data_IF_418294581683
#
_entry.id   IF_418294581683
#
_cell.length_a   1.000
_cell.length_b   1.000
_cell.length_c   1.000
_cell.angle_alpha   90.00
_cell.angle_beta   90.00
_cell.angle_gamma   90.00
#
_symmetry.space_group_name_H-M   'P 1'
#
loop_
_entity.id
_entity.type
_entity.pdbx_description
1 polymer ?
#
# COMPACT_ATOMS: atom_id res chain seq x y z
N UNK A 1 -11.04 -17.78 0.50
CA UNK A 1 -9.76 -16.84 0.53
C UNK A 1 -10.14 -15.37 1.59
N UNK A 2 -9.21 -15.55 2.49
CA UNK A 2 -9.55 -14.51 3.48
C UNK A 2 -9.33 -12.96 2.60
N UNK A 3 -9.27 -11.80 3.27
CA UNK A 3 -9.00 -10.44 2.74
C UNK A 3 -7.71 -10.44 3.35
N UNK A 4 -7.03 -11.00 4.14
CA UNK A 4 -5.43 -11.16 4.22
C UNK A 4 -4.64 -11.67 3.71
N UNK A 5 -5.27 -12.91 2.89
CA UNK A 5 -4.64 -14.10 1.92
C UNK A 5 -4.14 -12.85 0.76
N UNK A 6 -5.08 -11.80 0.26
CA UNK A 6 -5.92 -10.90 -0.52
C UNK A 6 -4.70 -9.47 -0.70
N UNK A 7 -4.58 -9.41 0.53
CA UNK A 7 -3.50 -8.24 1.18
C UNK A 7 -2.06 -8.53 1.14
N UNK A 8 -2.05 -9.67 0.77
CA UNK A 8 -0.55 -10.03 1.01
C UNK A 8 -0.19 -10.37 -0.39
N UNK A 9 -1.05 -11.22 -1.01
CA UNK A 9 -0.83 -11.47 -2.32
C UNK A 9 -0.64 -10.10 -3.21
N UNK A 10 -1.32 -8.52 -3.37
CA UNK A 10 -0.74 -7.06 -3.25
C UNK A 10 0.33 -6.93 -3.04
N UNK A 11 0.76 -7.15 -1.91
CA UNK A 11 2.38 -6.96 -1.24
C UNK A 11 3.54 -7.59 -2.26
N UNK A 12 2.71 -8.64 -2.50
CA UNK A 12 4.07 -9.77 -3.39
C UNK A 12 4.12 -9.10 -4.68
N UNK A 13 3.49 -8.23 -5.12
CA UNK A 13 3.44 -7.79 -6.12
C UNK A 13 3.91 -6.17 -6.28
N UNK A 14 3.59 -5.53 -5.05
CA UNK A 14 4.70 -4.26 -4.65
C UNK A 14 6.15 -4.64 -4.60
N UNK A 15 6.45 -5.48 -3.42
CA UNK A 15 7.51 -6.06 -3.68
C UNK A 15 8.50 -6.26 -4.54
N UNK A 16 7.95 -7.07 -5.95
CA UNK A 16 8.59 -7.32 -6.86
C UNK A 16 8.77 -6.12 -7.74
N UNK A 17 7.54 -4.74 -7.13
CA UNK A 17 7.41 -3.77 -8.47
C UNK A 17 8.62 -2.70 -7.73
N UNK A 18 8.88 -2.79 -6.36
CA UNK A 18 9.73 -1.97 -5.32
C UNK A 18 11.08 -2.59 -5.79
N UNK A 19 11.17 -3.70 -5.69
CA UNK A 19 12.73 -4.47 -6.30
C UNK A 19 13.40 -3.64 -7.52
N UNK A 20 12.23 -3.77 -8.43
CA UNK A 20 13.08 -3.50 -9.90
C UNK A 20 12.94 -1.59 -9.90
N UNK A 21 12.26 -1.00 -9.26
CA UNK A 21 12.76 0.46 -9.24
C UNK A 21 13.91 0.40 -8.82
N UNK A 22 13.90 0.26 -7.71
CA UNK A 22 14.93 0.05 -6.38
C UNK A 22 16.55 0.08 -7.36
N UNK A 23 16.22 -0.81 -8.12
CA UNK A 23 17.52 -1.38 -9.47
C UNK A 23 17.92 -0.22 -10.71
N UNK A 24 16.36 -0.14 -10.98
CA UNK A 24 16.39 0.66 -11.95
C UNK A 24 16.99 2.27 -11.52
N UNK A 25 16.49 2.96 -10.84
CA UNK A 25 16.29 4.49 -10.85
C UNK A 25 17.69 5.04 -10.30
N UNK A 26 19.08 3.91 -9.94
CA UNK A 26 20.03 4.96 -9.83
C UNK A 26 20.66 5.38 -11.32
N UNK A 27 20.10 4.25 -12.06
CA UNK A 27 20.95 4.28 -14.30
C UNK A 27 19.85 5.47 -14.24
N UNK A 28 18.55 5.34 -13.93
CA UNK A 28 17.43 6.09 -15.03
C UNK A 28 18.62 7.64 -15.52
N UNK A 29 18.06 8.30 -16.45
CA UNK A 29 18.98 9.77 -17.20
C UNK A 29 18.44 10.90 -16.89
N UNK A 30 16.68 10.51 -16.96
CA UNK A 30 15.64 11.80 -17.26
C UNK A 30 14.73 12.29 -15.69
N UNK A 31 14.25 12.83 -15.53
CA UNK A 31 13.07 13.53 -14.58
C UNK A 31 12.07 12.81 -15.20
N UNK A 32 11.66 12.81 -16.00
CA UNK A 32 10.24 12.61 -16.70
C UNK A 32 10.25 10.79 -16.09
N UNK A 33 11.89 10.23 -16.88
CA UNK A 33 11.32 8.77 -16.23
C UNK A 33 10.88 8.50 -14.92
N UNK A 34 11.54 9.64 -14.13
CA UNK A 34 11.82 9.05 -12.43
C UNK A 34 10.29 9.28 -12.31
N UNK A 35 9.15 10.38 -12.83
CA UNK A 35 8.10 10.74 -12.60
C UNK A 35 7.06 9.95 -12.92
N UNK A 36 7.05 8.90 -14.10
CA UNK A 36 6.47 8.44 -14.61
C UNK A 36 6.32 6.91 -13.73
N UNK A 37 7.70 6.33 -12.82
CA UNK A 37 7.72 5.52 -12.21
C UNK A 37 6.80 5.46 -11.04
N UNK A 38 7.10 7.10 -10.19
CA UNK A 38 6.26 7.11 -9.39
C UNK A 38 4.53 7.80 -9.62
N UNK A 39 4.05 7.93 -10.87
CA UNK A 39 2.94 7.71 -11.08
C UNK A 39 2.42 5.71 -11.28
N UNK A 40 3.74 5.23 -11.94
CA UNK A 40 2.92 4.04 -11.64
C UNK A 40 2.59 3.21 -9.94
N UNK A 41 3.24 3.74 -9.32
CA UNK A 41 3.33 3.07 -8.18
C UNK A 41 2.03 3.70 -7.94
N UNK A 42 1.76 5.35 -7.89
CA UNK A 42 0.73 5.70 -7.31
C UNK A 42 -0.61 4.85 -7.48
N UNK A 43 -0.76 4.29 -8.36
CA UNK A 43 -1.72 3.75 -9.76
C UNK A 43 -2.32 2.64 -9.15
N UNK A 44 -0.76 2.10 -9.11
CA UNK A 44 -1.33 0.26 -7.89
C UNK A 44 -1.62 0.75 -6.88
N UNK A 45 -1.54 1.71 -5.67
CA UNK A 45 -1.07 1.96 -4.71
C UNK A 45 -2.12 2.35 -4.01
N UNK A 46 -2.92 3.23 -5.15
CA UNK A 46 -3.88 4.14 -4.12
C UNK A 46 -5.27 3.01 -4.38
N UNK A 47 -5.39 1.79 -5.29
CA UNK A 47 -6.95 1.38 -4.83
C UNK A 47 -6.54 0.24 -4.26
N UNK A 48 -5.22 -0.46 -3.45
CA UNK A 48 -4.44 -0.75 -2.52
C UNK A 48 -4.97 -0.11 -1.18
N UNK A 49 -4.45 0.71 -0.91
CA UNK A 49 -4.50 1.35 0.82
C UNK A 49 -6.16 1.67 0.38
N UNK A 50 -7.24 1.96 -0.43
CA UNK A 50 -8.79 2.18 -0.12
C UNK A 50 -8.99 1.21 -0.49
N UNK A 51 -8.83 -0.36 -0.49
CA UNK A 51 -9.13 -1.33 -0.05
C UNK A 51 -8.86 -1.93 1.53
N UNK A 52 -7.98 -1.04 1.85
CA UNK A 52 -7.46 -1.24 3.24
C UNK A 52 -8.40 -0.37 3.72
N UNK A 53 -8.56 0.68 3.66
CA UNK A 53 -9.00 1.53 4.47
C UNK A 53 -10.64 1.26 4.55
N UNK A 54 -11.39 0.96 3.61
CA UNK A 54 -12.43 0.16 3.20
C UNK A 54 -12.92 -0.72 3.85
N UNK A 55 -12.27 -1.94 3.70
CA UNK A 55 -12.60 -3.54 3.52
C UNK A 55 -12.02 -3.91 4.84
N UNK A 56 -10.92 -3.09 5.03
CA UNK A 56 -10.13 -4.19 6.73
C UNK A 56 -9.58 -3.41 7.88
N UNK A 57 -9.66 -1.88 7.66
CA UNK A 57 -9.36 -1.02 8.44
C UNK A 57 -10.76 -0.28 9.47
N UNK A 58 -11.48 0.15 8.44
CA UNK A 58 -13.22 0.84 9.13
C UNK A 58 -13.79 -0.22 9.90
N UNK A 59 -13.98 -2.05 9.17
CA UNK A 59 -14.76 -2.63 10.06
C UNK A 59 -14.02 -3.33 11.58
N UNK A 60 -12.31 -2.71 11.56
CA UNK A 60 -11.55 -3.33 12.87
C UNK A 60 -10.92 -2.16 13.57
N UNK A 61 -12.35 -0.96 13.18
CA UNK A 61 -11.74 0.52 13.85
C UNK A 61 -11.61 -0.22 15.12
N UNK A 62 -12.52 -0.63 15.88
CA UNK A 62 -13.28 -0.55 17.03
C UNK A 62 -11.77 -1.62 18.04
N UNK A 63 -11.36 -1.91 17.21
CA UNK A 63 -10.12 -3.65 17.92
C UNK A 63 -8.69 -2.35 17.84
N UNK A 64 -8.63 -1.61 17.07
CA UNK A 64 -7.51 -0.84 16.18
C UNK A 64 -7.81 0.33 17.39
N UNK A 65 -8.54 0.57 17.93
CA UNK A 65 -8.70 2.15 18.66
C UNK A 65 -8.22 1.46 20.28
N UNK A 66 -8.60 0.06 20.32
CA UNK A 66 -8.17 -0.71 21.83
C UNK A 66 -6.34 -0.99 22.05
N UNK A 67 -5.88 -0.81 20.39
CA UNK A 67 -4.70 -0.59 21.06
C UNK A 67 -3.53 0.30 20.42
N UNK A 68 -4.51 1.39 20.46
CA UNK A 68 -3.65 3.02 19.65
C UNK A 68 -3.37 2.85 18.83
N UNK A 69 -3.61 2.17 17.79
CA UNK A 69 -3.06 1.83 16.04
C UNK A 69 -4.06 2.53 15.50
N UNK A 70 -5.43 2.87 15.23
CA UNK A 70 -5.83 3.08 14.27
C UNK A 70 -5.63 4.37 13.64
N UNK A 71 -5.37 5.71 14.21
CA UNK A 71 -4.71 6.49 13.40
C UNK A 71 -3.28 6.49 13.25
N UNK A 72 -2.40 5.39 13.06
CA UNK A 72 -1.38 5.63 12.65
C UNK A 72 -1.59 5.19 11.57
N UNK A 73 -2.79 4.46 10.77
CA UNK A 73 -2.58 3.72 9.08
C UNK A 73 -2.72 4.24 8.66
N UNK A 74 -4.02 5.62 9.13
CA UNK A 74 -4.50 6.15 7.60
C UNK A 74 -2.85 7.45 7.49
N UNK A 75 -2.45 7.76 8.50
CA UNK A 75 -1.29 8.48 8.74
C UNK A 75 0.04 8.20 7.31
N UNK A 76 0.28 7.01 7.92
CA UNK A 76 1.03 6.29 6.82
C UNK A 76 0.74 5.51 5.66
N UNK A 77 -0.29 5.66 4.80
CA UNK A 77 -0.62 5.88 4.15
C UNK A 77 -0.79 7.16 3.11
N UNK A 78 -1.26 8.32 3.97
CA UNK A 78 -1.03 9.43 4.14
C UNK A 78 0.60 9.58 3.19
N UNK A 79 1.48 9.59 4.39
CA UNK A 79 2.12 9.22 4.18
C UNK A 79 3.31 9.11 2.96
N UNK A 80 3.27 8.14 2.34
CA UNK A 80 3.10 7.39 1.46
C UNK A 80 2.21 7.89 0.10
N UNK A 81 1.14 8.60 -0.03
CA UNK A 81 0.70 9.52 -0.91
C UNK A 81 1.16 10.64 -0.94
N UNK A 82 1.65 11.49 0.01
CA UNK A 82 2.38 13.04 -0.15
C UNK A 82 3.92 12.60 -0.42
N UNK A 83 4.58 11.52 -0.10
CA UNK A 83 5.78 11.39 -0.75
C UNK A 83 5.89 11.33 -2.26
N UNK A 84 4.94 10.46 -2.61
CA UNK A 84 4.71 10.39 -4.21
C UNK A 84 4.49 11.32 -5.03
N UNK A 85 3.51 12.34 -4.52
CA UNK A 85 3.26 13.50 -4.85
C UNK A 85 4.33 14.36 -4.91
N UNK A 86 5.19 14.42 -4.28
CA UNK A 86 6.59 15.28 -4.08
C UNK A 86 7.43 14.76 -5.16
N UNK A 87 7.22 13.88 -5.52
CA UNK A 87 8.21 13.06 -6.81
C UNK A 87 7.95 14.17 -7.86
N UNK A 88 6.11 14.41 -8.12
CA UNK A 88 5.93 15.34 -9.48
C UNK A 88 6.26 16.73 -9.07
N UNK A 89 6.13 17.22 -7.90
CA UNK A 89 6.54 18.95 -7.66
C UNK A 89 8.28 19.08 -7.20
N UNK A 90 9.50 18.30 -7.57
CA UNK A 90 10.55 18.61 -7.56
C UNK A 90 11.09 18.91 -8.84
N UNK A 91 12.24 19.51 -9.24
CA UNK A 91 12.64 20.42 -10.61
C UNK A 91 13.88 19.47 -10.91
N UNK A 92 14.64 18.40 -9.81
CA UNK A 92 15.95 17.99 -10.13
C UNK A 92 15.63 16.41 -9.88
N UNK A 93 16.32 15.74 -10.79
CA UNK A 93 16.48 14.44 -11.14
C UNK A 93 17.15 14.01 -9.84
N UNK A 94 17.96 14.15 -9.08
CA UNK A 94 18.77 13.70 -8.06
C UNK A 94 17.29 13.80 -6.83
N UNK A 95 16.91 14.88 -6.80
CA UNK A 95 16.06 14.96 -5.46
C UNK A 95 14.51 13.94 -5.47
N UNK A 96 14.50 14.32 -7.30
CA UNK A 96 13.42 12.87 -7.40
C UNK A 96 14.11 11.84 -7.42
N UNK A 97 14.64 10.79 -7.24
CA UNK A 97 15.34 9.53 -7.16
C UNK A 97 15.50 9.04 -5.99
N UNK A 98 15.61 10.48 -5.17
CA UNK A 98 15.73 10.17 -3.69
C UNK A 98 14.48 10.39 -3.13
N UNK A 99 13.35 11.10 -3.44
CA UNK A 99 12.15 10.95 -2.33
C UNK A 99 11.57 10.01 -3.06
N UNK A 100 11.69 9.09 -4.63
CA UNK A 100 11.23 7.84 -5.43
C UNK A 100 11.75 6.61 -3.95
N UNK A 101 12.81 6.63 -3.99
CA UNK A 101 13.55 5.38 -3.13
C UNK A 101 13.34 5.50 -1.87
N UNK A 102 12.67 7.08 -1.18
CA UNK A 102 12.40 7.26 0.20
C UNK A 102 10.81 6.60 0.17
N UNK A 103 9.70 6.70 -0.75
CA UNK A 103 8.75 6.34 -1.02
C UNK A 103 8.43 4.39 -0.85
N UNK A 104 9.44 3.77 -1.52
CA UNK A 104 9.50 2.51 -1.46
C UNK A 104 9.88 2.19 0.12
N UNK A 105 10.86 2.68 0.58
CA UNK A 105 10.96 2.39 1.71
C UNK A 105 10.16 2.34 3.07
N UNK A 106 9.59 3.41 3.10
CA UNK A 106 8.27 3.78 3.65
C UNK A 106 6.92 2.81 3.38
N UNK A 107 6.52 2.29 1.98
CA UNK A 107 5.77 1.40 1.48
C UNK A 107 6.02 -0.12 2.56
N UNK A 108 7.86 0.09 1.91
CA UNK A 108 7.74 -1.44 3.12
C UNK A 108 7.68 -1.65 4.55
N UNK A 109 8.08 -0.94 5.27
CA UNK A 109 8.22 -0.61 6.33
C UNK A 109 6.35 -0.99 6.88
N UNK A 110 5.74 -0.05 5.92
CA UNK A 110 4.53 0.17 6.24
C UNK A 110 4.14 -1.88 6.00
N UNK A 111 3.97 -2.67 4.90
CA UNK A 111 3.92 -3.83 4.51
C UNK A 111 4.16 -4.54 5.51
N UNK A 112 5.68 -3.96 6.15
CA UNK A 112 6.33 -5.61 7.04
C UNK A 112 5.21 -5.05 8.41
N UNK A 113 5.02 -3.89 8.99
CA UNK A 113 3.93 -3.80 10.34
C UNK A 113 2.67 -4.87 10.01
N UNK A 114 2.12 -4.20 8.79
CA UNK A 114 0.91 -5.28 7.97
C UNK A 114 1.08 -6.71 7.95
N UNK A 115 1.94 -7.47 8.05
CA UNK A 115 1.88 -8.74 7.77
C UNK A 115 2.26 -9.38 8.65
N UNK A 116 2.76 -8.77 9.56
CA UNK A 116 3.72 -9.40 10.45
C UNK A 116 3.25 -9.41 12.14
N UNK A 117 2.19 -7.69 11.93
CA UNK A 117 1.56 -7.24 13.43
C UNK A 117 0.18 -7.70 12.88
N UNK A 118 -0.20 -6.98 12.35
CA UNK A 118 -2.06 -6.07 11.72
C UNK A 118 -2.23 -7.64 11.12
N UNK A 119 -2.13 -7.80 9.99
CA UNK A 119 -3.16 -9.52 9.46
C UNK A 119 -2.92 -10.83 10.89
N UNK A 120 -1.87 -10.54 11.25
CA UNK A 120 -1.84 -12.17 12.22
C UNK A 120 -2.91 -11.83 13.79
N UNK A 121 -2.59 -10.34 13.67
CA UNK A 121 -4.20 -10.16 14.53
C UNK A 121 -5.27 -10.09 14.65
N UNK A 122 -5.77 -9.33 13.18
CA UNK A 122 -7.34 -9.42 12.80
C UNK A 122 -7.30 -10.78 12.50
N UNK A 123 -6.38 -12.40 12.21
CA UNK A 123 -7.09 -13.34 11.95
C UNK A 123 -7.19 -14.01 13.38
N UNK A 124 -7.04 -13.41 14.38
CA UNK A 124 -6.68 -13.62 15.71
C UNK A 124 -8.23 -13.48 16.18
N UNK A 125 -8.81 -11.54 16.17
CA UNK A 125 -9.72 -11.72 16.76
C UNK A 125 -11.05 -11.70 15.82
N UNK A 126 -10.63 -11.66 14.57
CA UNK A 126 -12.09 -11.40 14.16
C UNK A 126 -12.09 -13.18 13.29
N UNK A 127 -13.58 -13.69 13.21
CA UNK A 127 -14.17 -14.90 12.71
C UNK A 127 -13.70 -14.94 11.27
N UNK A 128 -12.90 -16.29 11.01
CA UNK A 128 -12.60 -16.73 9.57
C UNK A 128 -13.70 -16.69 8.84
N UNK A 129 -15.36 -16.47 8.71
CA UNK A 129 -16.14 -16.47 8.24
C UNK A 129 -16.33 -14.80 7.55
N UNK A 130 -16.07 -13.83 8.42
CA UNK A 130 -16.04 -12.39 8.21
C UNK A 130 -14.88 -12.19 7.60
N UNK A 131 -13.42 -12.84 7.71
CA UNK A 131 -12.35 -12.28 6.66
C UNK A 131 -12.27 -12.67 5.59
N UNK A 132 -13.57 -13.97 5.29
CA UNK A 132 -13.64 -14.22 4.28
C UNK A 132 -14.75 -13.93 3.21
N UNK A 133 -15.96 -13.29 4.33
CA UNK A 133 -16.80 -12.09 3.48
C UNK A 133 -16.05 -11.13 2.88
N UNK A 134 -15.20 -10.48 3.27
CA UNK A 134 -14.57 -9.08 3.43
C UNK A 134 -13.57 -9.54 1.80
N UNK A 135 -12.59 -10.72 1.76
CA UNK A 135 -12.47 -11.19 0.70
C UNK A 135 -13.11 -11.26 -0.72
N UNK A 136 -14.18 -11.76 -0.04
CA UNK A 136 -15.55 -11.71 -1.36
C UNK A 136 -16.14 -10.44 -1.72
N UNK A 137 -16.12 -9.61 -1.16
CA UNK A 137 -16.28 -8.08 -1.26
C UNK A 137 -15.25 -7.30 -1.93
N UNK A 138 -13.80 -7.60 -1.68
CA UNK A 138 -13.00 -7.10 -2.50
C UNK A 138 -13.01 -7.64 -3.99
N UNK A 139 -13.47 -8.82 -4.12
CA UNK A 139 -13.58 -9.43 -5.34
C UNK A 139 -14.69 -9.07 -6.42
N UNK A 140 -15.56 -8.68 -5.87
CA UNK A 140 -17.37 -8.43 -6.33
C UNK A 140 -16.76 -6.58 -6.58
N UNK A 141 -16.21 -5.81 -5.84
CA UNK A 141 -15.77 -4.76 -6.90
C UNK A 141 -14.62 -4.75 -7.58
N UNK A 142 -13.78 -5.71 -7.79
CA UNK A 142 -12.67 -5.55 -9.06
C UNK A 142 -13.80 -5.85 -10.36
N UNK A 143 -14.63 -6.94 -9.83
CA UNK A 143 -15.83 -7.30 -11.06
C UNK A 143 -16.50 -5.98 -11.75
N UNK A 144 -17.13 -5.10 -10.77
CA UNK A 144 -17.67 -4.23 -11.19
C UNK A 144 -17.22 -2.96 -11.83
N UNK A 145 -15.82 -2.61 -11.56
CA UNK A 145 -14.69 -1.63 -11.89
C UNK A 145 -14.82 -2.07 -13.59
N UNK A 146 -14.78 -3.51 -13.70
CA UNK A 146 -13.93 -3.94 -15.40
C UNK A 146 -14.89 -4.38 -16.54
N UNK A 147 -16.29 -3.62 -15.80
CA UNK A 147 -17.72 -3.33 -16.56
C UNK A 147 -17.94 -2.35 -17.04
#
# INVERSE_FOLDING_TARGET
>A
MKITDVLRAEHAVFHNLFDHIETVVPRIKTLAEIKTLANVVEKVHAPHSKTEDDLFIEPLAHCFDQIGQNETFHAEHKQIEETLAAVHKTRTLKDAKKILLNAMAISRKHFDKEERIVFPMAERILKAKTLSELGEQWLSRRKIERR
#
